data_IF_782013857927
#
_entry.id   IF_782013857927
#
_cell.length_a   1.000
_cell.length_b   1.000
_cell.length_c   1.000
_cell.angle_alpha   90.00
_cell.angle_beta   90.00
_cell.angle_gamma   90.00
#
_symmetry.space_group_name_H-M   'P 1'
#
loop_
_entity.id
_entity.type
_entity.pdbx_description
1 polymer ?
#
# COMPACT_ATOMS: atom_id res chain seq x y z
N UNK A 1 24.17 -14.62 14.88
CA UNK A 1 23.30 -12.89 13.98
C UNK A 1 22.44 -12.05 15.36
N UNK A 2 22.48 -11.20 14.48
CA UNK A 2 21.58 -9.84 15.73
C UNK A 2 20.41 -10.18 15.68
N UNK A 3 19.39 -9.67 16.14
CA UNK A 3 18.19 -9.92 15.43
C UNK A 3 17.51 -8.36 14.36
N UNK A 4 18.96 -7.52 14.63
CA UNK A 4 18.72 -6.37 13.74
C UNK A 4 19.41 -6.80 12.26
N UNK A 5 20.04 -7.78 11.95
CA UNK A 5 20.54 -8.14 10.42
C UNK A 5 20.07 -8.99 9.97
N UNK A 6 18.82 -9.87 10.55
CA UNK A 6 17.23 -10.43 9.86
C UNK A 6 16.70 -9.54 9.60
N UNK A 7 16.39 -8.68 10.13
CA UNK A 7 15.80 -7.95 10.13
C UNK A 7 16.05 -6.48 8.55
N UNK A 8 16.71 -6.45 8.78
CA UNK A 8 17.47 -5.62 7.66
C UNK A 8 17.47 -6.56 6.17
N UNK A 9 18.10 -8.05 6.20
CA UNK A 9 17.63 -9.15 5.05
C UNK A 9 16.51 -9.28 4.77
N UNK A 10 15.58 -9.45 5.87
CA UNK A 10 14.11 -9.46 5.37
C UNK A 10 13.75 -7.86 4.46
N UNK A 11 14.12 -6.35 5.48
CA UNK A 11 13.61 -5.58 4.44
C UNK A 11 13.95 -5.49 2.61
N UNK A 12 15.12 -5.90 3.17
CA UNK A 12 15.59 -5.85 1.49
C UNK A 12 15.11 -6.65 0.20
N UNK A 13 14.83 -8.20 0.86
CA UNK A 13 14.20 -9.17 0.13
C UNK A 13 12.61 -8.52 -0.37
N UNK A 14 12.06 -7.87 0.48
CA UNK A 14 10.56 -7.54 0.63
C UNK A 14 10.80 -6.04 -0.58
N UNK A 15 11.73 -4.72 -0.42
CA UNK A 15 12.35 -3.61 -1.30
C UNK A 15 12.75 -4.56 -2.33
N UNK A 16 13.32 -5.44 -2.49
CA UNK A 16 13.48 -6.29 -4.09
C UNK A 16 12.04 -6.54 -4.91
N UNK A 17 11.10 -7.53 -3.79
CA UNK A 17 10.11 -7.52 -4.43
C UNK A 17 9.42 -6.30 -4.55
N UNK A 18 8.85 -5.61 -4.20
CA UNK A 18 8.54 -4.44 -4.40
C UNK A 18 8.81 -3.68 -5.94
N UNK A 19 10.20 -3.20 -5.86
CA UNK A 19 10.64 -3.08 -6.91
C UNK A 19 10.45 -3.96 -8.27
N UNK A 20 10.65 -4.86 -8.56
CA UNK A 20 10.22 -5.75 -9.40
C UNK A 20 8.79 -5.81 -9.72
N UNK A 21 8.02 -5.46 -9.00
CA UNK A 21 6.70 -5.60 -8.98
C UNK A 21 6.34 -4.58 -9.55
N UNK A 22 7.04 -3.34 -9.56
CA UNK A 22 6.81 -1.95 -9.91
C UNK A 22 6.90 -1.71 -11.20
N UNK A 23 8.03 -2.61 -11.61
CA UNK A 23 8.47 -3.01 -13.05
C UNK A 23 7.86 -3.47 -14.09
N UNK A 24 6.83 -4.57 -13.68
CA UNK A 24 6.19 -6.07 -13.99
C UNK A 24 5.23 -5.62 -13.99
N UNK A 25 4.04 -6.51 -14.93
CA UNK A 25 2.51 -6.40 -14.70
C UNK A 25 1.79 -6.32 -13.31
N UNK A 26 0.98 -7.39 -13.24
CA UNK A 26 0.03 -7.57 -12.34
C UNK A 26 1.00 -8.91 -11.68
N UNK A 27 0.67 -8.41 -9.97
CA UNK A 27 1.57 -9.36 -8.73
C UNK A 27 0.45 -9.37 -7.78
N UNK A 28 0.87 -10.05 -6.87
CA UNK A 28 0.04 -10.58 -5.53
C UNK A 28 -0.95 -9.73 -4.91
N UNK A 29 0.48 -7.82 -4.71
CA UNK A 29 -0.03 -7.35 -4.07
C UNK A 29 -1.31 -6.45 -4.39
N UNK A 30 -1.22 -6.33 -5.87
CA UNK A 30 -2.56 -5.96 -6.42
C UNK A 30 -3.31 -6.33 -6.62
N UNK A 31 -3.80 -7.75 -6.17
CA UNK A 31 -5.12 -8.43 -5.53
C UNK A 31 -5.37 -7.91 -3.94
N UNK A 32 -4.49 -7.90 -3.43
CA UNK A 32 -4.79 -6.94 -1.95
C UNK A 32 -5.35 -5.57 -1.68
N UNK A 33 -4.64 -4.76 -3.05
CA UNK A 33 -4.69 -3.44 -3.02
C UNK A 33 -6.31 -3.21 -3.73
N UNK A 34 -6.79 -4.35 -5.01
CA UNK A 34 -8.46 -4.51 -5.60
C UNK A 34 -8.91 -4.62 -4.51
N UNK A 35 -8.96 -5.36 -3.73
CA UNK A 35 -10.00 -5.65 -2.71
C UNK A 35 -10.14 -5.11 -1.81
N UNK A 36 -9.14 -3.79 -1.10
CA UNK A 36 -9.45 -2.36 -0.74
C UNK A 36 -10.03 -1.52 -1.99
N UNK A 37 -9.59 -1.47 -3.04
CA UNK A 37 -10.28 -0.16 -3.92
C UNK A 37 -11.62 -0.34 -3.94
N UNK A 38 -12.35 -1.78 -3.97
CA UNK A 38 -13.41 -2.12 -4.39
C UNK A 38 -14.23 -1.96 -2.94
N UNK A 39 -13.89 -2.40 -1.77
CA UNK A 39 -14.44 -2.11 -0.39
C UNK A 39 -14.32 -0.18 -0.44
N UNK A 40 -13.06 0.37 -0.77
CA UNK A 40 -13.34 1.73 -1.02
C UNK A 40 -14.63 2.23 -1.30
N UNK A 41 -15.28 1.90 -2.58
CA UNK A 41 -16.45 2.41 -3.03
C UNK A 41 -17.69 2.19 -2.23
N UNK A 42 -17.99 1.17 -1.40
CA UNK A 42 -18.76 0.25 -0.28
C UNK A 42 -18.55 1.49 1.01
N UNK A 43 -17.78 1.68 1.46
CA UNK A 43 -17.29 2.26 2.53
C UNK A 43 -17.47 3.73 2.38
N UNK A 44 -17.12 4.46 1.13
CA UNK A 44 -17.43 5.62 0.60
C UNK A 44 -18.74 6.13 -0.12
N UNK A 45 -20.00 5.16 -0.29
CA UNK A 45 -21.47 4.88 -0.60
C UNK A 45 -22.24 6.34 0.01
N UNK A 46 -22.05 6.53 1.20
CA UNK A 46 -23.56 7.39 1.89
C UNK A 46 -22.31 8.77 1.70
N UNK A 47 -21.52 8.74 0.64
CA UNK A 47 -21.15 10.56 0.60
C UNK A 47 -21.08 11.23 -0.78
N UNK A 48 -21.56 10.30 -1.34
CA UNK A 48 -22.24 10.76 -3.06
C UNK A 48 -21.71 10.00 -3.96
N UNK A 49 -22.21 10.74 -5.04
CA UNK A 49 -21.66 9.74 -6.53
C UNK A 49 -19.80 10.28 -6.71
N UNK A 50 -19.51 11.32 -6.53
CA UNK A 50 -18.57 11.47 -6.85
C UNK A 50 -17.28 11.11 -5.70
N UNK A 51 -17.63 11.18 -4.47
CA UNK A 51 -17.02 10.43 -3.18
C UNK A 51 -17.16 8.66 -3.51
N UNK A 52 -17.76 8.27 -3.73
CA UNK A 52 -17.78 6.80 -3.80
C UNK A 52 -17.08 6.28 -5.59
N UNK A 53 -17.14 6.77 -6.39
CA UNK A 53 -15.61 6.40 -7.41
C UNK A 53 -15.14 6.76 -6.79
N UNK A 54 -14.28 8.06 -6.15
CA UNK A 54 -12.86 8.28 -5.30
C UNK A 54 -12.57 7.42 -4.49
N UNK A 55 -13.37 7.21 -3.68
CA UNK A 55 -13.77 5.98 -2.88
C UNK A 55 -12.66 4.99 -2.95
N UNK A 56 -12.66 4.42 -4.53
CA UNK A 56 -11.65 2.72 -3.82
C UNK A 56 -10.27 3.63 -3.64
N UNK A 57 -9.46 4.33 -4.16
CA UNK A 57 -8.24 4.74 -4.84
C UNK A 57 -8.21 5.77 -3.43
N UNK A 58 -9.15 6.31 -2.58
CA UNK A 58 -9.19 6.82 -1.23
C UNK A 58 -8.92 5.73 0.04
N UNK A 59 -9.17 4.94 -0.03
CA UNK A 59 -9.36 3.68 0.59
C UNK A 59 -7.83 2.70 0.48
N UNK A 60 -7.99 2.64 -1.03
CA UNK A 60 -6.61 2.00 -1.47
C UNK A 60 -5.02 2.62 -0.32
N UNK A 61 -5.09 3.81 -0.83
CA UNK A 61 -3.48 4.69 -0.23
C UNK A 61 -3.96 5.49 1.08
N UNK A 62 -5.42 5.28 2.10
CA UNK A 62 -5.59 5.59 3.25
C UNK A 62 -5.41 4.34 4.41
N UNK A 63 -5.90 3.34 3.88
CA UNK A 63 -4.95 1.91 4.54
C UNK A 63 -3.56 1.75 5.07
N UNK A 64 -2.43 1.51 3.87
CA UNK A 64 -1.46 1.61 4.21
C UNK A 64 -0.72 2.97 4.97
N UNK A 65 -1.27 4.00 4.50
CA UNK A 65 -0.66 5.32 5.07
C UNK A 65 -1.22 5.46 6.75
N UNK A 66 -2.21 4.73 7.18
CA UNK A 66 -3.07 4.58 8.38
C UNK A 66 -1.63 3.63 9.13
N UNK A 67 -1.43 2.57 8.51
CA UNK A 67 -0.29 2.02 9.09
C UNK A 67 1.15 2.44 9.39
N UNK A 68 1.41 3.18 8.87
CA UNK A 68 2.71 3.62 8.51
C UNK A 68 2.48 4.69 9.65
N UNK A 69 1.52 5.33 9.91
CA UNK A 69 1.31 6.35 10.87
C UNK A 69 1.32 5.79 12.35
N UNK A 70 0.61 4.45 12.73
CA UNK A 70 0.56 4.07 13.36
C UNK A 70 2.06 3.39 14.30
N UNK A 71 2.19 2.63 13.03
CA UNK A 71 3.93 2.17 13.52
C UNK A 71 4.81 2.90 13.92
N UNK A 72 4.96 4.20 12.85
CA UNK A 72 5.94 5.34 13.13
C UNK A 72 5.50 6.17 14.65
N UNK A 73 4.32 5.88 15.15
CA UNK A 73 4.19 6.73 16.14
C UNK A 73 4.37 5.81 17.58
N UNK A 74 4.67 4.52 17.33
CA UNK A 74 4.91 3.59 18.21
C UNK A 74 6.47 3.20 18.27
N UNK A 75 7.29 4.06 17.05
CA UNK A 75 8.84 3.82 17.05
C UNK A 75 8.65 2.51 16.41
N UNK A 76 7.94 2.02 15.81
CA UNK A 76 8.66 0.45 15.46
C UNK A 76 8.66 0.53 13.86
N UNK A 77 10.04 1.06 13.71
CA UNK A 77 10.35 1.42 12.57
C UNK A 77 10.91 0.20 11.58
N UNK A 78 10.86 -0.43 11.87
CA UNK A 78 11.20 -1.95 10.72
C UNK A 78 9.73 -2.14 10.06
N UNK A 79 8.58 -2.17 10.80
CA UNK A 79 7.51 -2.17 10.55
C UNK A 79 6.81 -1.29 9.75
N UNK A 80 6.95 -0.02 10.42
CA UNK A 80 6.40 1.43 9.65
C UNK A 80 7.68 1.01 7.93
N UNK A 81 8.24 0.51 7.75
CA UNK A 81 9.07 0.58 6.30
C UNK A 81 8.57 -0.38 5.62
N UNK A 82 7.82 -1.71 6.35
CA UNK A 82 7.69 -2.69 5.11
C UNK A 82 5.95 -1.74 4.99
N UNK A 83 4.97 -1.34 5.68
CA UNK A 83 4.07 -0.66 5.43
C UNK A 83 4.20 0.78 4.39
N UNK A 84 5.62 1.81 4.30
CA UNK A 84 5.69 2.39 3.64
C UNK A 84 6.20 1.91 1.96
N UNK A 85 6.42 0.75 1.35
CA UNK A 85 6.89 0.12 0.73
C UNK A 85 5.49 -0.20 0.17
N UNK A 86 4.71 -0.85 0.64
CA UNK A 86 3.15 -1.09 0.38
C UNK A 86 2.56 0.63 -0.13
N UNK A 87 2.41 1.19 0.66
CA UNK A 87 1.84 2.69 0.13
C UNK A 87 2.58 3.04 -0.79
N UNK A 88 4.03 2.74 -1.19
CA UNK A 88 4.55 3.23 -2.68
C UNK A 88 3.83 2.43 -3.85
N UNK A 89 3.75 0.82 -3.53
CA UNK A 89 3.18 0.74 -4.47
C UNK A 89 1.67 0.75 -4.58
N UNK A 90 1.37 0.96 -3.99
CA UNK A 90 -0.50 1.80 -4.08
C UNK A 90 -0.67 3.14 -4.89
N UNK A 91 0.72 3.57 -4.86
CA UNK A 91 0.24 4.98 -5.51
C UNK A 91 1.18 4.51 -7.08
N UNK A 92 2.32 3.47 -7.43
CA UNK A 92 2.50 3.47 -8.31
C UNK A 92 1.01 2.40 -9.45
N UNK A 93 0.16 1.73 -8.45
CA UNK A 93 -0.96 1.24 -9.60
C UNK A 93 -2.08 1.49 -9.42
N UNK A 94 -2.17 2.84 -8.69
CA UNK A 94 -3.09 3.98 -8.75
C UNK A 94 -2.79 5.01 -9.81
N UNK A 95 -1.67 5.61 -10.15
CA UNK A 95 -1.15 6.18 -11.33
C UNK A 95 -1.64 5.78 -12.61
N UNK A 96 -1.59 4.43 -12.57
CA UNK A 96 -1.52 3.62 -14.03
C UNK A 96 -3.77 4.17 -14.68
N UNK A 97 -4.02 5.06 -13.65
CA UNK A 97 -5.56 6.05 -13.84
C UNK A 97 -5.06 7.20 -14.47
N UNK A 98 -4.16 7.96 -14.02
CA UNK A 98 -4.03 8.76 -14.27
C UNK A 98 -3.73 9.05 -15.93
N UNK A 99 -3.03 8.10 -16.23
CA UNK A 99 -2.40 8.11 -17.81
C UNK A 99 -3.31 7.61 -18.68
N UNK A 100 -4.67 7.54 -18.67
CA UNK A 100 -5.72 6.86 -19.24
C UNK A 100 -6.99 7.73 -19.63
#
# INVERSE_FOLDING_TARGET
MSKHYIKLGALMIVAFYFIYAGLDGWHFFDGVDLIIHEAGHFVFLPFGEFIYIAGGTLLQLLMPALFVFYFFKKDQFYSASLVTMWLGQSFINVSVYVDL
#
